data_IF_252889473867
#
_entry.id   IF_252889473867
#
_cell.length_a   1.000
_cell.length_b   1.000
_cell.length_c   1.000
_cell.angle_alpha   90.00
_cell.angle_beta   90.00
_cell.angle_gamma   90.00
#
_symmetry.space_group_name_H-M   'P 1'
#
loop_
_entity.id
_entity.type
_entity.pdbx_description
1 polymer ?
#
# COMPACT_ATOMS: atom_id res chain seq x y z
N UNK A 1 5.63 -14.05 -8.49
CA UNK A 1 5.37 -15.03 -7.72
C UNK A 1 5.65 -16.66 -8.64
N UNK A 2 5.30 -17.07 -9.43
CA UNK A 2 5.94 -18.28 -9.51
C UNK A 2 7.52 -18.66 -9.76
N UNK A 3 8.50 -17.93 -9.98
CA UNK A 3 10.05 -17.80 -10.23
C UNK A 3 10.42 -17.69 -9.03
N UNK A 4 9.70 -16.62 -7.81
CA UNK A 4 10.00 -16.66 -6.13
C UNK A 4 9.44 -17.66 -5.58
N UNK A 5 8.81 -18.58 -5.88
CA UNK A 5 8.43 -19.92 -5.40
C UNK A 5 9.22 -20.95 -5.88
N UNK A 6 9.55 -20.83 -6.91
CA UNK A 6 10.42 -22.53 -7.45
C UNK A 6 11.34 -22.15 -7.06
N UNK A 7 12.06 -20.63 -6.57
CA UNK A 7 13.21 -20.45 -6.48
C UNK A 7 13.59 -20.80 -4.69
N UNK A 8 12.52 -20.59 -3.83
CA UNK A 8 12.32 -20.04 -2.32
C UNK A 8 11.48 -21.38 -1.68
N UNK A 9 10.63 -21.60 -2.46
CA UNK A 9 10.17 -23.26 -1.47
C UNK A 9 9.01 -22.05 -1.00
N UNK A 10 8.53 -20.98 -0.83
CA UNK A 10 7.80 -20.09 -0.71
C UNK A 10 7.69 -18.36 -0.96
N UNK A 11 6.39 -18.14 -0.84
CA UNK A 11 6.54 -16.60 -1.54
C UNK A 11 5.18 -15.55 -0.71
N UNK A 12 5.70 -14.64 -0.62
CA UNK A 12 4.67 -13.81 0.34
C UNK A 12 4.33 -12.38 -0.41
N UNK A 13 3.38 -11.85 -0.63
CA UNK A 13 3.18 -11.15 -1.51
C UNK A 13 2.18 -10.06 -0.88
N UNK A 14 2.17 -8.35 -0.87
CA UNK A 14 1.78 -7.41 -0.53
C UNK A 14 0.36 -7.26 -1.54
N UNK A 15 -0.36 -7.07 -1.64
CA UNK A 15 -1.47 -6.46 -2.58
C UNK A 15 -2.15 -5.33 -2.07
N UNK A 16 -2.41 -4.54 -2.75
CA UNK A 16 -3.47 -3.33 -2.56
C UNK A 16 -4.48 -3.45 -3.51
N UNK A 17 -5.61 -2.83 -3.36
CA UNK A 17 -6.90 -3.42 -3.62
C UNK A 17 -6.88 -2.82 -5.20
N UNK A 18 -6.11 -1.67 -5.51
CA UNK A 18 -5.99 -0.71 -6.62
C UNK A 18 -5.22 -1.70 -7.51
N UNK A 19 -4.88 -2.47 -7.86
CA UNK A 19 -3.76 -3.62 -8.51
C UNK A 19 -4.52 -3.30 -9.84
N UNK A 20 -4.21 -2.79 -11.13
CA UNK A 20 -4.58 -3.62 -12.54
C UNK A 20 -3.91 -4.16 -12.99
N UNK A 21 -4.51 -4.75 -14.32
CA UNK A 21 -4.16 -5.75 -15.72
C UNK A 21 -3.15 -4.46 -16.26
N UNK A 22 -2.19 -4.69 -17.41
CA UNK A 22 -1.67 -3.68 -18.41
C UNK A 22 -3.01 -3.13 -19.16
N UNK A 23 -4.11 -3.61 -19.11
CA UNK A 23 -4.71 -2.71 -20.45
C UNK A 23 -5.49 -1.90 -18.93
N UNK A 24 -5.41 -1.51 -18.09
CA UNK A 24 -5.84 -0.86 -16.69
C UNK A 24 -7.10 -1.13 -16.13
N UNK A 25 -7.53 -2.21 -16.44
CA UNK A 25 -9.17 -2.88 -15.54
C UNK A 25 -8.24 -3.62 -14.27
N UNK A 26 -9.36 -2.91 -13.34
CA UNK A 26 -8.78 -3.89 -11.94
C UNK A 26 -8.95 -5.44 -12.04
N UNK A 27 -7.80 -5.55 -11.66
CA UNK A 27 -7.76 -7.35 -10.75
C UNK A 27 -8.84 -8.05 -10.62
N UNK A 28 -9.33 -7.14 -9.25
CA UNK A 28 -10.70 -7.51 -8.99
C UNK A 28 -11.93 -7.61 -9.60
N UNK A 29 -11.95 -6.82 -10.57
CA UNK A 29 -13.50 -6.53 -11.80
C UNK A 29 -13.25 -7.87 -12.49
N UNK A 30 -12.03 -7.98 -12.85
CA UNK A 30 -11.41 -9.24 -13.92
C UNK A 30 -12.10 -10.38 -12.67
N UNK A 31 -11.51 -10.88 -11.95
CA UNK A 31 -11.86 -12.10 -11.38
C UNK A 31 -13.35 -12.40 -10.65
N UNK A 32 -13.75 -11.00 -10.50
CA UNK A 32 -15.18 -11.23 -9.54
C UNK A 32 -16.24 -11.83 -10.79
N UNK A 33 -17.15 -12.49 -10.12
CA UNK A 33 -18.48 -13.21 -10.27
C UNK A 33 -19.34 -11.95 -10.86
N UNK A 34 -19.74 -11.16 -9.95
CA UNK A 34 -20.60 -10.29 -9.90
C UNK A 34 -19.60 -8.64 -9.23
N UNK A 35 -20.06 -7.86 -9.63
CA UNK A 35 -19.06 -6.23 -9.20
C UNK A 35 -20.17 -5.46 -8.96
N UNK A 36 -20.21 -5.72 -7.38
CA UNK A 36 -21.15 -4.71 -7.08
C UNK A 36 -20.30 -2.99 -6.74
N UNK A 37 -21.17 -2.16 -7.78
CA UNK A 37 -20.28 -0.81 -7.53
C UNK A 37 -21.30 0.45 -6.26
N UNK A 38 -20.86 1.48 -6.07
CA UNK A 38 -21.00 2.31 -5.75
C UNK A 38 -21.78 3.44 -6.45
N UNK A 39 -22.09 4.42 -5.34
CA UNK A 39 -23.11 5.36 -5.65
C UNK A 39 -22.13 6.41 -6.89
N UNK A 40 -21.28 5.70 -7.07
CA UNK A 40 -20.09 7.10 -8.34
C UNK A 40 -20.02 5.96 -9.16
N UNK A 41 -19.98 4.84 -8.78
CA UNK A 41 -19.90 3.96 -10.42
C UNK A 41 -18.25 3.12 -10.23
N UNK A 42 -17.42 3.27 -8.86
CA UNK A 42 -16.64 2.70 -8.34
C UNK A 42 -16.88 1.19 -7.97
N UNK A 43 -16.05 0.46 -8.03
CA UNK A 43 -16.20 -0.85 -7.78
C UNK A 43 -15.81 -1.17 -6.47
N UNK A 44 -16.72 -1.70 -5.15
CA UNK A 44 -16.83 -1.85 -4.06
C UNK A 44 -15.92 -2.99 -3.88
N UNK A 45 -14.77 -2.79 -3.31
CA UNK A 45 -13.73 -3.80 -3.58
C UNK A 45 -13.53 -3.97 -1.69
N UNK A 46 -14.16 -2.90 -1.08
CA UNK A 46 -13.34 -2.68 0.33
C UNK A 46 -14.37 -3.30 1.68
N UNK A 47 -13.76 -4.32 2.08
CA UNK A 47 -14.71 -4.90 3.08
C UNK A 47 -14.87 -6.32 2.99
N UNK A 48 -14.76 -6.94 2.13
CA UNK A 48 -15.23 -7.98 1.73
C UNK A 48 -14.12 -9.41 1.73
N UNK A 49 -13.06 -8.89 2.06
CA UNK A 49 -11.74 -9.86 1.82
C UNK A 49 -11.67 -10.60 0.58
N UNK A 50 -12.72 -9.94 -0.70
CA UNK A 50 -12.81 -10.82 -1.93
C UNK A 50 -11.37 -11.12 -2.64
N UNK A 51 -10.64 -10.22 -2.87
CA UNK A 51 -9.71 -10.19 -3.80
C UNK A 51 -8.56 -10.82 -3.05
N UNK A 52 -8.40 -10.97 -1.77
CA UNK A 52 -7.27 -11.76 -1.60
C UNK A 52 -8.09 -13.29 -1.49
N UNK A 53 -8.83 -13.49 -1.76
CA UNK A 53 -9.68 -15.13 -1.70
C UNK A 53 -10.14 -15.18 -3.09
N UNK A 54 -10.20 -14.26 -3.86
CA UNK A 54 -9.86 -14.61 -5.01
C UNK A 54 -8.54 -14.92 -6.49
N UNK A 55 -7.81 -14.45 -5.15
CA UNK A 55 -6.42 -14.13 -5.66
C UNK A 55 -5.87 -15.69 -5.14
N UNK A 56 -5.99 -16.18 -4.16
CA UNK A 56 -5.76 -17.39 -3.70
C UNK A 56 -6.48 -18.67 -4.27
N UNK A 57 -7.82 -18.36 -4.83
CA UNK A 57 -8.23 -19.21 -5.77
C UNK A 57 -7.66 -19.57 -7.22
N UNK A 58 -7.03 -18.14 -7.79
CA UNK A 58 -6.53 -18.40 -9.09
C UNK A 58 -5.28 -19.27 -9.33
N UNK A 59 -4.51 -18.29 -7.65
CA UNK A 59 -3.39 -19.22 -7.36
C UNK A 59 -3.04 -20.68 -7.23
N UNK A 60 -4.22 -21.41 -6.49
CA UNK A 60 -4.47 -22.65 -6.87
C UNK A 60 -4.97 -23.39 -8.33
N UNK A 61 -6.02 -22.45 -8.42
CA UNK A 61 -6.03 -23.36 -10.22
C UNK A 61 -5.02 -23.16 -11.37
N UNK A 62 -3.64 -22.07 -11.52
CA UNK A 62 -3.08 -21.39 -12.06
C UNK A 62 -2.25 -22.19 -12.16
N UNK A 63 -1.65 -22.53 -10.76
CA UNK A 63 0.24 -22.59 -10.15
C UNK A 63 -0.07 -24.34 -9.88
N UNK A 64 -1.31 -24.87 -9.19
CA UNK A 64 -1.57 -25.94 -8.86
C UNK A 64 -0.86 -26.03 -7.02
N UNK A 65 -0.49 -24.56 -6.36
CA UNK A 65 -0.07 -24.74 -5.35
C UNK A 65 -1.12 -24.84 -4.19
N UNK A 66 -1.06 -25.97 -3.40
CA UNK A 66 -2.51 -26.24 -2.74
C UNK A 66 -2.35 -25.68 -1.54
N UNK A 67 -1.49 -25.00 -0.51
CA UNK A 67 -1.52 -24.14 0.44
C UNK A 67 -0.78 -22.38 0.10
N UNK A 68 -2.44 -22.06 0.02
CA UNK A 68 -2.26 -20.82 -0.19
C UNK A 68 -3.03 -20.62 0.64
N UNK A 69 -2.92 -19.11 1.18
CA UNK A 69 -3.68 -18.42 2.43
C UNK A 69 -3.08 -16.78 2.11
N UNK A 70 -4.86 -15.99 1.79
CA UNK A 70 -5.12 -14.36 1.58
C UNK A 70 -5.27 -14.08 3.32
N UNK A 71 -5.05 -13.29 3.81
CA UNK A 71 -4.95 -12.24 4.67
C UNK A 71 -5.58 -10.79 4.43
N UNK A 72 -6.47 -10.33 4.64
CA UNK A 72 -6.73 -8.90 4.78
C UNK A 72 -6.87 -7.90 6.17
N UNK A 73 -6.23 -7.07 5.66
CA UNK A 73 -5.81 -6.10 7.22
C UNK A 73 -7.09 -5.15 7.18
N UNK A 74 -8.23 -4.91 6.15
CA UNK A 74 -9.21 -4.57 6.10
C UNK A 74 -8.78 -3.19 7.09
N UNK A 75 -9.68 -2.14 8.05
CA UNK A 75 -9.43 -1.26 8.14
C UNK A 75 -7.84 -0.82 9.17
N UNK A 76 -7.61 -2.13 9.84
CA UNK A 76 -6.69 -2.03 10.30
C UNK A 76 -5.33 -0.80 10.59
N UNK A 77 -5.09 -0.90 9.25
CA UNK A 77 -4.01 -0.01 8.47
C UNK A 77 -4.13 1.30 8.62
N UNK A 78 -5.74 2.22 9.19
CA UNK A 78 -6.41 3.15 9.67
C UNK A 78 -6.50 3.59 11.01
N UNK A 79 -6.66 2.59 11.73
CA UNK A 79 -7.01 2.91 12.66
C UNK A 79 -6.41 2.03 13.88
N UNK A 80 -5.16 1.51 13.61
CA UNK A 80 -3.97 1.27 14.74
C UNK A 80 -3.27 2.29 15.27
N UNK A 81 -3.29 3.03 16.51
CA UNK A 81 -3.11 3.90 16.72
C UNK A 81 -1.12 3.71 17.19
N UNK A 82 -1.02 2.20 17.37
CA UNK A 82 0.28 2.09 17.85
C UNK A 82 1.14 1.87 16.85
N UNK A 83 1.60 2.27 15.76
CA UNK A 83 1.92 2.85 14.73
C UNK A 83 1.94 4.04 13.68
N UNK A 84 1.62 5.32 14.37
CA UNK A 84 1.62 6.50 13.93
C UNK A 84 2.84 6.77 13.73
N UNK A 85 2.69 7.64 12.57
CA UNK A 85 4.15 8.34 12.04
C UNK A 85 3.49 10.28 12.73
N UNK A 86 4.72 10.17 13.59
CA UNK A 86 4.73 11.72 13.81
C UNK A 86 5.01 12.86 13.05
N UNK A 87 5.44 12.17 11.73
CA UNK A 87 5.33 13.41 10.53
C UNK A 87 4.60 13.45 9.97
N UNK A 88 3.67 12.11 9.39
CA UNK A 88 2.31 12.14 8.89
C UNK A 88 1.41 13.26 9.99
N UNK A 89 1.34 12.66 11.16
CA UNK A 89 0.65 13.27 11.98
C UNK A 89 0.27 14.91 11.55
N UNK A 90 1.80 15.16 12.35
CA UNK A 90 1.83 16.69 11.99
C UNK A 90 1.77 17.49 10.95
N UNK A 91 1.94 17.15 9.58
CA UNK A 91 1.93 17.24 8.39
C UNK A 91 0.07 17.23 7.77
N UNK A 92 -0.87 16.34 8.71
CA UNK A 92 -2.13 16.05 8.17
C UNK A 92 -3.02 17.30 9.24
N UNK A 93 -2.61 17.94 10.38
CA UNK A 93 -2.77 18.77 11.17
C UNK A 93 -2.16 20.05 10.64
N UNK A 94 -1.36 20.25 9.77
CA UNK A 94 -0.73 21.40 9.34
C UNK A 94 -1.53 21.71 7.96
N UNK A 95 -1.90 20.66 7.19
CA UNK A 95 -2.95 20.37 6.08
C UNK A 95 -3.89 21.33 6.64
N UNK A 96 -4.72 20.61 7.98
CA UNK A 96 -5.94 21.21 8.06
C UNK A 96 -5.78 22.88 8.62
N UNK A 97 -4.86 23.48 9.59
CA UNK A 97 -4.61 24.81 10.12
C UNK A 97 -4.42 25.45 8.63
N UNK A 98 -4.15 25.22 7.33
CA UNK A 98 -3.82 25.88 6.17
C UNK A 98 -5.06 25.95 5.33
N UNK A 99 -5.93 24.83 5.30
CA UNK A 99 -7.23 24.68 4.87
C UNK A 99 -8.57 25.79 5.60
N UNK A 100 -8.09 26.25 6.74
CA UNK A 100 -9.17 26.79 7.31
C UNK A 100 -8.63 27.95 7.22
N UNK A 101 -6.65 28.75 7.49
CA UNK A 101 -6.53 29.83 6.97
C UNK A 101 -6.93 29.68 5.07
N UNK A 102 -6.72 29.79 4.43
CA UNK A 102 -7.63 29.47 2.83
C UNK A 102 -8.86 29.93 3.20
N UNK A 103 -9.77 29.52 3.77
CA UNK A 103 -10.81 29.58 3.71
C UNK A 103 -11.06 30.89 4.59
N UNK A 104 -10.46 31.68 5.52
CA UNK A 104 -10.76 32.92 6.22
C UNK A 104 -10.20 33.70 5.29
N UNK A 105 -8.79 33.93 4.19
CA UNK A 105 -8.71 34.55 3.27
C UNK A 105 -9.88 34.76 2.52
N UNK A 106 -10.59 34.19 2.14
CA UNK A 106 -11.48 34.26 0.94
C UNK A 106 -11.83 33.10 -0.12
N UNK A 107 -10.14 32.46 0.30
CA UNK A 107 -10.14 30.93 -0.80
C UNK A 107 -10.55 29.92 -0.93
N UNK A 108 -12.19 29.76 -1.15
CA UNK A 108 -12.64 28.36 -1.09
C UNK A 108 -12.92 27.56 -1.53
N UNK A 109 -11.81 27.16 -2.66
CA UNK A 109 -12.26 26.35 -4.06
C UNK A 109 -11.15 25.32 -4.17
N UNK A 110 -10.81 24.73 -3.07
CA UNK A 110 -9.29 24.08 -3.50
C UNK A 110 -9.42 23.10 -2.45
N UNK A 111 -7.94 22.32 -3.01
CA UNK A 111 -7.57 21.37 -1.79
C UNK A 111 -6.08 21.55 -1.19
N UNK A 112 -6.06 21.35 -0.17
CA UNK A 112 -4.54 21.95 0.51
C UNK A 112 -3.71 20.96 0.36
N UNK A 113 -3.01 20.87 -0.53
CA UNK A 113 -1.34 19.86 -1.27
C UNK A 113 -0.38 19.88 -0.33
N UNK A 114 0.45 18.77 0.18
CA UNK A 114 1.76 18.85 0.39
C UNK A 114 2.77 18.83 -0.21
N UNK A 115 3.64 19.53 -0.38
CA UNK A 115 4.66 19.83 -1.34
C UNK A 115 6.33 19.26 -0.86
N UNK A 116 6.69 17.92 -1.06
CA UNK A 116 7.60 18.01 -0.36
C UNK A 116 8.83 18.94 -0.91
N UNK A 117 9.51 19.52 -0.36
CA UNK A 117 10.77 20.60 -0.22
C UNK A 117 11.84 19.98 0.35
N UNK A 118 12.30 19.44 0.69
CA UNK A 118 13.23 18.47 1.86
C UNK A 118 13.01 17.23 2.15
N UNK A 119 13.73 16.34 2.63
CA UNK A 119 13.27 15.37 3.75
C UNK A 119 12.40 15.08 4.85
N UNK A 120 12.67 16.51 5.58
CA UNK A 120 11.32 16.41 6.66
C UNK A 120 11.02 17.90 6.56
N UNK A 121 11.02 18.29 5.06
CA UNK A 121 10.27 19.76 5.17
C UNK A 121 9.97 19.84 3.98
N UNK A 122 8.22 20.62 4.48
CA UNK A 122 7.09 20.14 3.59
C UNK A 122 6.52 21.82 3.23
N UNK A 123 5.83 22.12 1.96
CA UNK A 123 4.70 22.96 1.81
C UNK A 123 3.87 22.79 1.38
N UNK A 124 3.28 24.09 1.59
CA UNK A 124 1.48 23.49 1.71
C UNK A 124 0.85 25.07 0.30
N UNK A 125 0.27 24.60 -0.44
CA UNK A 125 -0.48 24.86 -1.53
C UNK A 125 -1.64 24.75 -1.84
N UNK A 126 -2.54 25.84 -1.18
CA UNK A 126 -3.66 25.52 -2.80
C UNK A 126 -3.70 25.05 -3.73
N UNK A 127 -4.69 23.80 -4.55
CA UNK A 127 -4.62 23.60 -5.69
C UNK A 127 -5.97 23.59 -6.07
N UNK A 128 -6.35 23.94 -7.49
CA UNK A 128 -8.05 23.76 -7.60
C UNK A 128 -8.72 22.22 -7.08
N UNK A 129 -9.48 22.53 -7.00
CA UNK A 129 -9.96 20.79 -7.74
C UNK A 129 -10.16 20.09 -8.85
N UNK A 130 -10.34 21.52 -10.02
CA UNK A 130 -10.10 20.21 -11.36
C UNK A 130 -8.66 19.68 -11.17
N UNK A 131 -7.90 20.24 -10.34
CA UNK A 131 -6.50 19.41 -10.55
C UNK A 131 -6.44 18.17 -9.35
N UNK A 132 -7.18 17.81 -9.01
CA UNK A 132 -7.77 16.80 -7.59
C UNK A 132 -8.81 15.29 -8.10
N UNK A 133 -9.85 16.01 -7.50
CA UNK A 133 -10.40 15.29 -7.67
C UNK A 133 -10.57 14.80 -9.04
N UNK A 134 -11.11 13.17 -8.70
CA UNK A 134 -11.47 12.32 -9.37
C UNK A 134 -10.20 11.79 -10.31
N UNK A 135 -9.04 12.24 -10.17
CA UNK A 135 -7.85 12.04 -10.39
C UNK A 135 -7.02 11.08 -9.46
N UNK A 136 -6.11 9.95 -9.68
CA UNK A 136 -5.49 8.61 -9.10
C UNK A 136 -4.08 9.72 -9.93
N UNK A 137 -3.11 9.65 -8.32
CA UNK A 137 -1.71 9.08 -8.67
C UNK A 137 -1.51 8.05 -8.90
N UNK A 138 -0.88 7.00 -9.89
CA UNK A 138 0.61 6.70 -9.68
C UNK A 138 1.23 6.51 -9.19
N UNK A 139 2.07 5.39 -8.45
CA UNK A 139 3.50 5.22 -8.45
C UNK A 139 4.43 5.80 -9.42
N UNK A 140 5.52 6.65 -9.58
CA UNK A 140 6.65 6.58 -10.01
C UNK A 140 7.47 5.06 -10.47
N UNK A 141 7.25 4.83 -12.08
CA UNK A 141 8.07 4.02 -12.44
C UNK A 141 9.55 3.61 -11.84
N UNK A 142 10.48 5.18 -11.17
CA UNK A 142 11.24 5.06 -10.78
C UNK A 142 11.43 4.58 -9.19
N UNK A 143 10.47 4.75 -8.86
CA UNK A 143 10.34 3.37 -7.28
C UNK A 143 10.38 1.80 -7.22
N UNK A 144 10.53 1.74 -9.00
CA UNK A 144 10.18 -0.13 -9.03
C UNK A 144 11.21 -0.67 -9.24
N UNK A 145 12.32 -1.41 -8.46
CA UNK A 145 13.13 -2.10 -8.74
C UNK A 145 12.90 -2.68 -10.42
N UNK A 146 13.90 -2.87 -11.51
CA UNK A 146 14.36 -3.91 -12.17
C UNK A 146 13.76 -5.20 -11.75
N UNK A 147 13.77 -5.74 -10.95
CA UNK A 147 13.40 -7.36 -10.20
C UNK A 147 11.95 -7.29 -10.42
N UNK A 148 11.31 -6.58 -10.59
CA UNK A 148 9.77 -6.09 -10.16
C UNK A 148 9.53 -6.48 -8.77
N UNK A 149 10.41 -7.24 -7.90
CA UNK A 149 9.57 -7.87 -6.85
C UNK A 149 10.42 -6.96 -4.96
N UNK A 150 10.98 -5.66 -5.86
CA UNK A 150 12.14 -4.69 -4.72
C UNK A 150 11.41 -3.16 -5.23
N UNK A 151 12.11 -2.41 -4.33
CA UNK A 151 11.84 -0.94 -4.47
C UNK A 151 13.07 -0.60 -4.75
N UNK A 152 13.40 0.60 -5.30
CA UNK A 152 14.23 1.61 -5.35
C UNK A 152 14.84 2.23 -4.15
N UNK A 153 16.53 3.23 -3.94
CA UNK A 153 16.54 3.73 -3.42
C UNK A 153 15.97 5.07 -3.25
N UNK A 154 15.76 5.82 -4.67
CA UNK A 154 14.68 6.18 -4.71
C UNK A 154 13.52 6.57 -3.58
N UNK A 155 12.69 5.77 -4.07
CA UNK A 155 11.40 5.07 -3.15
C UNK A 155 12.22 5.18 -1.58
N UNK A 156 13.18 4.55 -0.80
CA UNK A 156 13.13 4.61 0.32
C UNK A 156 13.89 5.92 1.01
N UNK A 157 14.32 6.70 0.42
CA UNK A 157 14.51 8.51 -0.16
C UNK A 157 13.15 8.71 0.23
N UNK A 158 12.09 8.70 -0.61
CA UNK A 158 10.38 9.44 -0.42
C UNK A 158 9.76 8.77 0.55
N UNK A 159 10.18 7.66 1.06
CA UNK A 159 9.16 6.84 2.13
C UNK A 159 9.47 7.05 3.56
N UNK A 160 11.01 6.96 3.69
CA UNK A 160 11.92 7.66 4.98
C UNK A 160 11.62 8.82 5.38
N UNK A 161 11.37 9.47 5.61
CA UNK A 161 10.66 10.91 6.00
C UNK A 161 9.24 10.43 6.96
N UNK A 162 8.39 10.08 6.05
CA UNK A 162 7.30 9.27 6.12
C UNK A 162 7.14 8.91 7.23
N UNK A 163 7.95 7.63 7.49
CA UNK A 163 7.71 6.30 8.56
C UNK A 163 7.90 7.69 9.93
N UNK A 164 8.81 8.14 9.73
CA UNK A 164 8.54 8.75 11.29
C UNK A 164 9.50 8.90 12.35
N UNK A 165 9.53 8.82 13.97
CA UNK A 165 10.26 8.23 14.70
C UNK A 165 9.71 6.94 15.23
N UNK A 166 8.39 6.79 15.31
CA UNK A 166 7.68 5.71 15.61
C UNK A 166 7.63 4.08 15.27
N UNK A 167 8.58 3.82 14.25
CA UNK A 167 8.15 2.37 13.66
C UNK A 167 9.09 1.74 14.78
N UNK A 168 8.26 0.53 15.52
CA UNK A 168 8.82 -0.59 16.19
C UNK A 168 10.09 -1.33 15.80
N UNK A 169 11.20 -1.41 16.41
CA UNK A 169 12.53 -2.09 15.83
C UNK A 169 12.28 -3.78 16.03
N UNK A 170 12.35 -4.64 15.10
CA UNK A 170 11.64 -5.75 15.29
C UNK A 170 12.63 -6.68 14.86
N UNK A 171 13.19 -7.33 15.96
CA UNK A 171 14.36 -8.43 16.09
C UNK A 171 13.90 -9.89 15.57
N UNK A 172 14.73 -9.63 14.50
CA UNK A 172 14.90 -11.31 14.05
C UNK A 172 15.95 -12.18 14.85
N UNK A 173 15.40 -13.01 15.45
CA UNK A 173 16.32 -14.25 16.14
C UNK A 173 16.68 -14.88 14.94
N UNK A 174 17.98 -14.94 15.58
CA UNK A 174 19.46 -15.65 14.71
C UNK A 174 19.61 -17.41 15.28
N UNK A 175 19.10 -18.27 14.45
CA UNK A 175 19.51 -19.55 14.42
C UNK A 175 20.45 -19.99 13.94
N UNK A 176 21.64 -20.71 15.27
CA UNK A 176 22.86 -21.52 14.66
C UNK A 176 21.87 -22.56 14.16
N UNK A 177 22.32 -22.87 13.81
CA UNK A 177 22.16 -24.59 13.18
C UNK A 177 22.80 -25.21 14.03
N UNK A 178 22.47 -26.27 15.07
CA UNK A 178 23.37 -27.50 15.00
C UNK A 178 22.51 -29.00 14.61
N UNK A 179 23.50 -29.81 14.63
CA UNK A 179 23.38 -31.00 14.21
C UNK A 179 22.47 -31.63 14.65
N UNK A 180 21.28 -32.56 14.31
CA UNK A 180 20.16 -33.40 14.91
C UNK A 180 21.09 -34.39 15.49
N UNK A 181 20.99 -34.37 16.50
CA UNK A 181 21.30 -35.56 17.84
C UNK A 181 20.99 -36.93 17.53
N UNK A 182 19.84 -36.67 17.38
CA UNK A 182 18.54 -38.41 16.82
C UNK A 182 18.70 -38.54 16.04
N UNK A 183 19.07 -39.93 16.18
CA UNK A 183 19.27 -40.96 15.11
C UNK A 183 17.62 -41.26 14.88
N UNK A 184 17.14 -41.26 13.42
CA UNK A 184 15.91 -41.72 13.34
C UNK A 184 16.24 -43.09 12.92
N UNK A 185 15.20 -43.89 14.27
CA UNK A 185 15.47 -45.18 14.01
C UNK A 185 14.34 -45.94 12.69
#
# INVERSE_FOLDING_TARGET
MKATYERHGRCVIAVSEGIHDAGGEPIATLLAKEVERDAHGNVQLSGTGALADLLCDEIRARLGIKRVRGDTFGYLQRSFIGCVSDVDQREAREVGEKAVQYAFWGENDGSVAIRRTGFYSADYALLPLEEVAGKTRTMEDEFIAPSGTDVTDAFRLYLRPLLGSGMPDAFRLRCARVAKILKRS
#
